data_IF_108121459850
#
_entry.id   IF_108121459850
#
_cell.length_a   1.000
_cell.length_b   1.000
_cell.length_c   1.000
_cell.angle_alpha   90.00
_cell.angle_beta   90.00
_cell.angle_gamma   90.00
#
_symmetry.space_group_name_H-M   'P 1'
#
loop_
_entity.id
_entity.type
_entity.pdbx_description
1 polymer ?
#
# COMPACT_ATOMS: atom_id res chain seq x y z
N UNK A 1 -33.41 15.94 25.35
CA UNK A 1 -33.85 16.06 23.71
C UNK A 1 -32.26 16.35 22.88
N UNK A 2 -31.12 15.43 23.10
CA UNK A 2 -30.45 15.95 22.28
C UNK A 2 -31.01 15.94 20.71
N UNK A 3 -31.07 17.06 19.76
CA UNK A 3 -31.05 16.75 18.16
C UNK A 3 -29.65 17.62 17.94
N UNK A 4 -28.67 17.08 18.10
CA UNK A 4 -27.48 17.61 17.39
C UNK A 4 -26.78 16.54 16.36
N UNK A 5 -26.97 15.45 16.90
CA UNK A 5 -26.03 13.90 16.62
C UNK A 5 -26.20 13.77 15.02
N UNK A 6 -27.24 14.82 14.18
CA UNK A 6 -27.66 14.58 12.58
C UNK A 6 -26.88 14.60 11.33
N UNK A 7 -25.87 16.28 12.14
CA UNK A 7 -25.14 17.56 11.39
C UNK A 7 -23.96 16.78 11.11
N UNK A 8 -23.26 15.87 12.10
CA UNK A 8 -21.93 15.46 12.44
C UNK A 8 -21.64 13.88 11.40
N UNK A 9 -22.68 12.91 11.47
CA UNK A 9 -22.38 12.00 11.17
C UNK A 9 -22.22 12.25 8.82
N UNK A 10 -23.15 13.28 8.48
CA UNK A 10 -23.66 13.23 7.11
C UNK A 10 -22.01 14.41 6.75
N UNK A 11 -21.24 14.84 7.44
CA UNK A 11 -19.83 15.53 7.19
C UNK A 11 -18.83 14.61 7.30
N UNK A 12 -18.58 13.53 8.12
CA UNK A 12 -18.24 12.16 8.53
C UNK A 12 -18.04 12.09 6.87
N UNK A 13 -19.36 11.21 6.63
CA UNK A 13 -19.21 10.73 5.36
C UNK A 13 -18.73 11.18 4.28
N UNK A 14 -19.38 12.32 3.58
CA UNK A 14 -18.71 12.91 2.84
C UNK A 14 -17.07 13.46 2.85
N UNK A 15 -16.35 13.79 4.02
CA UNK A 15 -14.85 14.02 4.51
C UNK A 15 -14.52 12.24 4.00
N UNK A 16 -15.08 11.17 4.42
CA UNK A 16 -14.54 9.71 4.58
C UNK A 16 -15.03 9.74 2.65
N UNK A 17 -15.68 9.96 1.65
CA UNK A 17 -15.85 9.78 0.24
C UNK A 17 -14.81 10.70 -0.23
N UNK A 18 -14.49 11.68 0.17
CA UNK A 18 -13.64 12.72 -0.43
C UNK A 18 -11.91 12.18 -0.18
N UNK A 19 -11.96 11.42 1.41
CA UNK A 19 -10.34 10.62 1.25
C UNK A 19 -10.44 9.41 0.27
N UNK A 20 -11.86 8.80 0.03
CA UNK A 20 -11.88 7.21 -0.56
C UNK A 20 -11.12 7.96 -2.41
N UNK A 21 -11.76 8.72 -2.94
CA UNK A 21 -11.83 9.06 -4.09
C UNK A 21 -10.37 9.50 -4.01
N UNK A 22 -9.64 10.49 -3.18
CA UNK A 22 -8.25 10.67 -3.63
C UNK A 22 -7.58 9.54 -3.22
N UNK A 23 -7.98 8.16 -2.13
CA UNK A 23 -6.91 6.99 -2.57
C UNK A 23 -7.22 6.72 -3.67
N UNK A 24 -8.35 6.39 -4.41
CA UNK A 24 -8.52 5.87 -5.73
C UNK A 24 -7.56 6.12 -6.95
N UNK A 25 -7.32 7.61 -6.38
CA UNK A 25 -6.74 8.44 -7.68
C UNK A 25 -4.98 7.88 -7.74
N UNK A 26 -4.74 7.88 -6.24
CA UNK A 26 -3.22 7.79 -5.76
C UNK A 26 -2.77 5.98 -6.55
N UNK A 27 -3.83 5.29 -6.01
CA UNK A 27 -3.96 4.31 -6.55
C UNK A 27 -4.13 3.74 -7.96
N UNK A 28 -4.68 4.43 -8.88
CA UNK A 28 -5.08 5.06 -10.22
C UNK A 28 -3.72 4.85 -10.88
N UNK A 29 -2.82 6.13 -10.48
CA UNK A 29 -1.75 6.99 -10.86
C UNK A 29 -0.57 5.63 -10.13
N UNK A 30 -0.36 5.32 -9.00
CA UNK A 30 0.74 4.45 -9.13
C UNK A 30 0.73 2.77 -9.50
N UNK A 31 -0.12 2.97 -10.14
CA UNK A 31 0.23 1.17 -11.22
C UNK A 31 0.83 1.80 -12.76
N UNK A 32 0.67 3.56 -12.82
CA UNK A 32 1.13 3.57 -14.32
C UNK A 32 2.94 4.61 -14.17
N UNK A 33 2.79 5.33 -12.55
CA UNK A 33 4.14 5.84 -12.19
C UNK A 33 5.52 5.19 -12.29
N UNK A 34 6.97 6.01 -12.59
CA UNK A 34 7.79 5.23 -12.60
C UNK A 34 8.29 4.99 -11.40
N UNK A 35 7.87 6.08 -10.22
CA UNK A 35 8.13 5.55 -8.75
C UNK A 35 7.17 5.13 -8.41
N UNK A 36 6.51 4.04 -8.24
CA UNK A 36 5.05 3.71 -7.62
C UNK A 36 5.31 3.72 -5.89
N UNK A 37 6.50 3.99 -5.23
CA UNK A 37 6.50 2.99 -3.83
C UNK A 37 5.76 4.15 -3.27
N UNK A 38 6.34 5.31 -2.89
CA UNK A 38 5.48 6.96 -2.62
C UNK A 38 3.98 6.67 -2.26
N UNK A 39 3.36 6.42 -3.76
CA UNK A 39 1.78 6.20 -3.74
C UNK A 39 1.12 5.32 -3.07
N UNK A 40 2.00 4.17 -2.81
CA UNK A 40 1.56 3.08 -2.52
C UNK A 40 1.81 2.86 -0.92
N UNK A 41 3.14 3.71 -0.81
CA UNK A 41 2.80 3.97 0.73
C UNK A 41 1.48 4.92 1.40
N UNK A 42 1.37 5.98 0.66
CA UNK A 42 0.63 7.31 0.87
C UNK A 42 -0.79 6.51 0.91
N UNK A 43 -1.30 5.73 0.25
CA UNK A 43 -2.38 4.99 -0.17
C UNK A 43 -2.71 4.26 1.43
N UNK A 44 -1.34 3.15 1.88
CA UNK A 44 -0.82 2.16 2.87
C UNK A 44 -1.52 2.97 3.91
N UNK A 45 -0.87 4.61 4.54
CA UNK A 45 -1.00 4.95 5.37
C UNK A 45 -2.48 5.45 5.90
N UNK A 46 -2.91 6.04 4.76
CA UNK A 46 -4.56 6.44 4.92
C UNK A 46 -5.95 5.99 4.80
N UNK A 47 -5.20 4.23 4.10
CA UNK A 47 -6.40 3.51 4.54
C UNK A 47 -6.27 2.87 6.24
N UNK A 48 -4.83 3.04 6.61
CA UNK A 48 -4.64 1.97 8.11
C UNK A 48 -5.33 3.37 9.14
N UNK A 49 -4.76 4.57 8.66
CA UNK A 49 -5.75 5.57 9.42
C UNK A 49 -7.03 5.61 9.79
N UNK A 50 -7.45 5.51 8.44
CA UNK A 50 -9.42 5.72 8.15
C UNK A 50 -9.43 4.17 8.91
N UNK A 51 -9.13 3.12 8.84
CA UNK A 51 -9.75 1.89 9.29
C UNK A 51 -9.58 2.22 10.96
N UNK A 52 -8.74 2.68 11.31
CA UNK A 52 -8.49 3.43 12.75
C UNK A 52 -9.67 4.13 13.51
N UNK A 53 -9.58 5.35 13.09
CA UNK A 53 -10.75 6.32 13.05
C UNK A 53 -11.93 5.45 12.70
N UNK A 54 -12.27 4.23 12.14
CA UNK A 54 -13.68 3.14 11.94
C UNK A 54 -14.47 4.25 10.59
N UNK A 55 -13.96 5.42 10.06
CA UNK A 55 -14.32 5.79 8.66
C UNK A 55 -14.27 4.35 7.67
N UNK A 56 -13.41 3.72 7.40
CA UNK A 56 -13.34 2.64 6.83
C UNK A 56 -13.42 1.06 7.27
N UNK A 57 -14.21 0.13 6.74
CA UNK A 57 -14.37 -1.10 7.50
C UNK A 57 -13.79 -2.56 6.55
N UNK A 58 -13.38 -3.08 7.15
CA UNK A 58 -12.80 -4.34 7.12
C UNK A 58 -14.09 -5.31 6.66
N UNK A 59 -14.72 -5.88 4.82
CA UNK A 59 -16.03 -6.97 4.99
C UNK A 59 -15.57 -7.93 4.78
N UNK A 60 -14.32 -8.29 4.87
CA UNK A 60 -14.12 -9.85 3.96
C UNK A 60 -13.08 -9.81 3.41
N UNK A 61 -13.14 -11.25 3.02
CA UNK A 61 -11.75 -11.57 2.28
C UNK A 61 -12.38 -12.24 0.96
N UNK A 62 -11.53 -11.81 -0.68
CA UNK A 62 -11.74 -12.19 -1.49
C UNK A 62 -10.50 -12.71 -2.17
N UNK A 63 -10.83 -14.11 -2.66
CA UNK A 63 -9.55 -14.78 -3.48
C UNK A 63 -8.96 -13.34 -4.61
N UNK A 64 -7.14 -13.81 -4.60
CA UNK A 64 -6.70 -12.66 -5.33
C UNK A 64 -6.95 -13.29 -6.82
N UNK A 65 -6.97 -12.46 -7.76
CA UNK A 65 -7.00 -13.06 -9.17
C UNK A 65 -5.59 -13.27 -9.89
N UNK A 66 -4.40 -13.07 -9.05
CA UNK A 66 -2.79 -13.24 -9.41
C UNK A 66 -2.19 -13.84 -8.36
N UNK A 67 -2.44 -15.11 -7.54
CA UNK A 67 -1.39 -15.34 -6.29
C UNK A 67 0.23 -15.85 -6.91
N UNK A 68 0.36 -15.48 -8.39
CA UNK A 68 1.97 -15.70 -8.32
C UNK A 68 2.45 -16.73 -8.30
N UNK A 69 3.19 -17.26 -7.23
CA UNK A 69 3.87 -18.66 -7.00
C UNK A 69 2.82 -19.47 -5.89
N UNK A 70 1.63 -18.97 -5.02
CA UNK A 70 0.68 -19.76 -4.26
C UNK A 70 -0.39 -20.25 -5.13
N UNK A 71 -0.76 -21.23 -4.94
CA UNK A 71 -2.24 -22.07 -6.12
C UNK A 71 -3.09 -21.50 -5.25
N UNK A 72 -3.38 -20.28 -4.31
CA UNK A 72 -4.07 -19.17 -3.28
C UNK A 72 -3.69 -18.84 -2.75
N UNK A 73 -4.36 -17.54 -2.98
CA UNK A 73 -4.42 -16.22 -2.20
C UNK A 73 -5.33 -15.36 -1.93
N UNK A 74 -5.51 -14.94 -0.26
CA UNK A 74 -6.78 -14.13 -0.31
C UNK A 74 -6.51 -12.79 -0.47
N UNK A 75 -7.49 -11.72 -0.69
CA UNK A 75 -7.09 -10.02 -0.13
C UNK A 75 -8.34 -9.37 0.54
N UNK A 76 -7.46 -8.75 1.50
CA UNK A 76 -8.69 -7.97 2.59
C UNK A 76 -9.48 -7.37 1.12
N UNK A 77 -10.62 -7.12 1.70
CA UNK A 77 -11.89 -5.96 1.14
C UNK A 77 -12.19 -4.90 1.88
N UNK A 78 -11.86 -3.78 1.77
CA UNK A 78 -11.93 -2.60 2.68
C UNK A 78 -13.24 -2.21 1.89
N UNK A 79 -14.32 -1.68 2.43
CA UNK A 79 -15.15 -0.18 2.30
C UNK A 79 -14.63 1.15 2.90
N UNK A 80 -15.03 2.04 1.68
CA UNK A 80 -14.51 3.64 2.47
C UNK A 80 -15.33 4.17 1.68
N UNK A 81 -16.50 4.71 2.07
CA UNK A 81 -17.20 5.61 1.62
C UNK A 81 -17.89 4.79 0.16
N UNK A 82 -17.99 5.25 -0.95
CA UNK A 82 -18.33 5.19 -2.13
C UNK A 82 -17.30 3.65 -2.65
N UNK A 83 -16.37 3.57 -1.79
CA UNK A 83 -15.55 3.17 -2.99
C UNK A 83 -14.86 1.74 -2.39
N UNK A 84 -14.45 0.24 -2.83
CA UNK A 84 -14.22 -0.73 -2.36
C UNK A 84 -12.41 -0.50 -2.33
N UNK A 85 -11.53 -1.17 -1.60
CA UNK A 85 -9.89 -1.33 -1.60
C UNK A 85 -9.75 -2.87 -1.43
N UNK A 86 -8.55 -3.14 -1.88
CA UNK A 86 -7.93 -4.39 -1.69
C UNK A 86 -6.76 -4.60 -0.83
N UNK A 87 -6.16 -4.97 0.11
CA UNK A 87 -5.34 -4.66 0.61
C UNK A 87 -4.41 -6.45 0.88
N UNK A 88 -3.20 -6.60 0.78
CA UNK A 88 -2.71 -7.69 1.85
C UNK A 88 -3.14 -8.08 2.91
N UNK A 89 -3.43 -9.15 3.21
CA UNK A 89 -4.11 -9.54 4.42
C UNK A 89 -3.26 -9.75 5.71
N UNK A 90 -3.67 -9.91 6.96
CA UNK A 90 -2.47 -9.97 7.73
C UNK A 90 -2.83 -10.95 8.47
N UNK A 91 -2.10 -12.28 9.21
CA UNK A 91 -2.81 -13.06 9.58
C UNK A 91 -3.58 -13.11 10.64
N UNK A 92 -4.50 -11.99 11.60
CA UNK A 92 -5.40 -12.01 11.99
C UNK A 92 -6.75 -11.68 11.35
N UNK A 93 -7.00 -11.01 10.05
CA UNK A 93 -7.77 -10.95 8.86
C UNK A 93 -7.93 -12.06 8.31
N UNK A 94 -7.07 -13.06 8.16
CA UNK A 94 -7.33 -14.80 7.72
C UNK A 94 -8.18 -15.26 8.70
N UNK A 95 -7.96 -14.63 10.06
CA UNK A 95 -8.63 -16.03 11.10
C UNK A 95 -10.24 -15.55 11.03
N UNK A 96 -10.15 -13.88 11.50
CA UNK A 96 -11.39 -13.57 11.83
C UNK A 96 -12.50 -12.85 10.70
N UNK A 97 -11.89 -12.86 9.78
CA UNK A 97 -12.69 -12.33 8.79
C UNK A 97 -13.36 -13.66 7.72
N UNK A 98 -14.88 -13.67 7.29
CA UNK A 98 -15.46 -14.11 6.35
C UNK A 98 -14.62 -14.16 5.57
N UNK A 99 -14.39 -15.55 4.38
CA UNK A 99 -14.37 -15.86 2.81
C UNK A 99 -15.67 -15.53 1.92
N UNK A 100 -15.56 -14.23 1.11
CA UNK A 100 -16.86 -13.93 0.27
C UNK A 100 -17.10 -14.27 -0.50
N UNK A 101 -15.79 -15.39 -1.08
CA UNK A 101 -15.60 -15.80 -2.63
C UNK A 101 -14.54 -15.13 -3.74
N UNK A 102 -15.07 -15.22 -4.99
CA UNK A 102 -14.53 -14.56 -6.44
C UNK A 102 -15.05 -13.09 -6.16
N UNK A 103 -14.12 -12.25 -6.83
CA UNK A 103 -14.14 -10.94 -6.61
C UNK A 103 -15.09 -11.31 -7.96
N UNK A 104 -16.56 -10.17 -7.89
CA UNK A 104 -17.46 -9.67 -9.00
C UNK A 104 -17.13 -8.98 -10.10
N UNK A 105 -17.18 -9.09 -11.00
CA UNK A 105 -16.64 -8.04 -12.25
C UNK A 105 -17.77 -6.93 -12.11
N UNK A 106 -19.12 -7.25 -11.53
CA UNK A 106 -19.74 -6.20 -11.90
C UNK A 106 -19.85 -4.92 -11.00
N UNK A 107 -18.98 -5.09 -9.68
CA UNK A 107 -18.99 -3.99 -8.99
C UNK A 107 -18.08 -3.72 -9.03
N UNK A 108 -17.97 -2.24 -9.12
CA UNK A 108 -16.70 -1.03 -9.21
C UNK A 108 -17.17 0.34 -8.97
N UNK A 109 -15.64 0.62 -8.07
CA UNK A 109 -15.92 2.00 -7.69
C UNK A 109 -16.24 2.89 -8.90
N UNK A 110 -16.82 3.75 -8.40
CA UNK A 110 -17.19 5.28 -9.01
C UNK A 110 -16.14 5.93 -9.79
N UNK A 111 -16.62 6.59 -10.85
CA UNK A 111 -15.99 7.40 -11.81
C UNK A 111 -15.76 8.44 -10.99
N UNK A 112 -14.18 8.66 -11.27
CA UNK A 112 -13.54 9.82 -10.52
C UNK A 112 -12.89 11.12 -10.82
N UNK A 113 -12.94 12.50 -11.03
CA UNK A 113 -12.42 13.41 -11.59
C UNK A 113 -11.73 13.95 -10.53
N UNK A 114 -9.91 13.94 -10.30
CA UNK A 114 -8.88 14.61 -9.17
C UNK A 114 -8.20 14.78 -10.09
N UNK A 115 -6.89 15.42 -9.87
CA UNK A 115 -5.75 15.63 -10.32
C UNK A 115 -5.09 14.87 -9.23
N UNK A 116 -3.54 14.39 -9.19
CA UNK A 116 -3.01 13.13 -8.79
C UNK A 116 -2.09 14.49 -7.54
N UNK A 117 -1.64 15.77 -7.86
CA UNK A 117 -1.09 16.75 -6.84
C UNK A 117 -2.50 16.99 -6.01
N UNK A 118 -4.07 16.99 -6.46
CA UNK A 118 -4.92 17.10 -5.54
C UNK A 118 -4.85 15.79 -4.74
N UNK A 119 -4.61 14.86 -4.86
CA UNK A 119 -5.19 13.86 -4.21
C UNK A 119 -4.06 13.46 -3.27
N UNK A 120 -2.79 13.82 -4.05
CA UNK A 120 -1.47 14.15 -2.84
C UNK A 120 -1.34 14.77 -1.46
N UNK A 121 -1.98 16.52 -1.67
CA UNK A 121 -2.23 17.13 -0.70
C UNK A 121 -3.51 16.94 -0.25
N UNK A 122 -4.51 16.15 -0.53
CA UNK A 122 -5.67 15.49 0.60
C UNK A 122 -5.41 14.73 1.25
N UNK A 123 -4.28 13.79 1.00
CA UNK A 123 -3.69 12.40 1.68
C UNK A 123 -2.68 12.63 2.85
N UNK A 124 -1.89 13.55 2.60
CA UNK A 124 -0.77 14.63 2.61
C UNK A 124 -0.91 15.44 4.21
N UNK A 125 -2.29 15.97 3.74
CA UNK A 125 -2.68 16.74 4.92
C UNK A 125 -3.97 16.13 6.17
N UNK A 126 -4.53 14.52 5.71
CA UNK A 126 -4.75 13.75 6.06
C UNK A 126 -3.84 13.02 7.39
N UNK A 127 -2.94 12.55 6.89
CA UNK A 127 -2.07 11.38 7.59
C UNK A 127 -1.13 12.83 8.39
N UNK A 128 -0.96 14.25 8.41
CA UNK A 128 -0.73 14.75 9.04
C UNK A 128 1.23 15.36 8.80
N UNK A 129 1.90 15.84 8.74
CA UNK A 129 3.34 16.46 8.54
C UNK A 129 4.59 15.17 9.25
N UNK A 130 4.42 14.57 10.32
CA UNK A 130 5.10 13.79 10.82
C UNK A 130 5.37 12.19 9.90
N UNK A 131 3.98 11.78 9.47
CA UNK A 131 4.02 10.63 8.46
C UNK A 131 4.46 10.95 7.17
N UNK A 132 4.27 12.30 6.36
CA UNK A 132 4.13 12.79 5.29
C UNK A 132 6.01 13.11 5.27
N UNK A 133 6.71 13.31 6.55
CA UNK A 133 8.41 13.69 6.47
C UNK A 133 8.85 11.94 6.66
N UNK A 134 8.08 10.93 7.28
CA UNK A 134 8.46 9.68 6.91
C UNK A 134 8.97 8.87 6.34
N UNK A 135 7.87 9.56 4.80
CA UNK A 135 7.80 9.14 3.44
C UNK A 135 8.95 9.18 2.48
N UNK A 136 9.06 10.63 2.52
CA UNK A 136 9.94 11.37 1.50
C UNK A 136 11.96 10.86 2.57
N UNK A 137 11.73 10.95 3.73
CA UNK A 137 13.53 9.91 3.89
C UNK A 137 13.48 8.97 3.83
N UNK A 138 12.76 7.96 3.38
CA UNK A 138 12.82 6.51 2.74
C UNK A 138 13.45 6.67 1.48
N UNK A 139 13.07 7.88 0.88
CA UNK A 139 13.61 8.09 -0.56
C UNK A 139 14.78 8.33 -0.40
N UNK A 140 14.92 9.07 0.01
CA UNK A 140 16.46 9.84 0.22
C UNK A 140 17.94 8.91 0.78
N UNK A 141 17.14 7.57 0.64
CA UNK A 141 18.24 6.06 1.03
C UNK A 141 18.74 5.61 0.09
N UNK A 142 18.06 6.50 -1.56
CA UNK A 142 18.82 5.80 -2.52
C UNK A 142 20.43 6.66 -2.76
N UNK A 143 21.66 5.57 -2.66
CA UNK A 143 22.61 5.95 -2.95
C UNK A 143 24.04 6.49 -2.32
N UNK A 144 24.38 5.90 -1.41
CA UNK A 144 26.15 6.89 -1.10
C UNK A 144 27.03 6.54 -2.19
N UNK A 145 27.10 7.57 -2.42
CA UNK A 145 28.29 7.98 -3.82
C UNK A 145 28.93 7.14 -3.71
N UNK A 146 29.19 6.27 -4.41
CA UNK A 146 30.82 4.79 -4.81
C UNK A 146 31.93 5.70 -4.33
N UNK A 147 32.35 5.79 -3.33
CA UNK A 147 33.78 5.50 -2.92
C UNK A 147 34.13 4.83 -3.97
N UNK A 148 34.97 4.51 -4.50
CA UNK A 148 35.54 3.57 -5.61
C UNK A 148 37.03 3.57 -4.69
N UNK A 149 36.93 2.75 -3.71
CA UNK A 149 38.12 1.81 -3.17
C UNK A 149 38.78 1.46 -4.52
N UNK A 150 39.81 1.60 -5.09
CA UNK A 150 40.56 0.94 -5.46
C UNK A 150 41.91 -0.11 -4.91
N UNK A 151 40.99 -1.41 -3.94
CA UNK A 151 41.06 -2.11 -3.44
C UNK A 151 41.14 -3.25 -4.41
N UNK A 152 42.80 -3.78 -4.59
CA UNK A 152 42.87 -4.90 -5.06
C UNK A 152 43.36 -5.65 -4.65
N UNK A 153 42.19 -6.70 -3.45
CA UNK A 153 42.30 -7.98 -2.82
C UNK A 153 42.54 -9.26 -3.22
N UNK A 154 44.03 -9.46 -3.40
CA UNK A 154 43.99 -11.16 -3.83
C UNK A 154 43.32 -12.02 -3.11
N UNK A 155 42.42 -12.76 -3.59
CA UNK A 155 41.71 -13.60 -2.95
C UNK A 155 42.43 -14.83 -2.37
N UNK A 156 42.58 -14.71 -1.59
CA UNK A 156 43.29 -15.82 -0.86
C UNK A 156 42.32 -16.98 -0.56
N UNK A 157 41.79 -17.93 -1.01
CA UNK A 157 40.51 -18.80 -0.49
C UNK A 157 40.75 -19.64 1.06
N UNK A 158 40.29 -19.33 1.70
CA UNK A 158 40.20 -20.14 3.51
C UNK A 158 39.90 -21.27 3.57
N UNK A 159 39.47 -21.94 2.35
CA UNK A 159 38.62 -22.86 2.35
C UNK A 159 38.83 -23.73 1.06
N UNK A 160 40.14 -24.74 1.28
CA UNK A 160 39.94 -26.17 -0.39
C UNK A 160 39.59 -27.05 0.36
N UNK A 161 37.79 -26.50 -1.00
CA UNK A 161 36.51 -28.14 -0.59
C UNK A 161 37.44 -28.66 -1.72
N UNK A 162 37.68 -29.53 -1.75
CA UNK A 162 37.86 -30.77 -2.80
C UNK A 162 36.75 -31.42 -3.35
N UNK A 163 35.61 -30.86 -2.98
CA UNK A 163 33.99 -30.96 -3.71
C UNK A 163 33.20 -30.45 -5.02
N UNK A 164 34.44 -28.90 -5.30
CA UNK A 164 34.08 -28.81 -6.06
C UNK A 164 35.48 -28.45 -6.89
N UNK A 165 35.35 -29.31 -8.09
CA UNK A 165 36.84 -28.96 -8.71
C UNK A 165 37.71 -27.65 -9.08
N UNK A 166 38.70 -28.13 -9.25
CA UNK A 166 39.80 -26.31 -9.40
C UNK A 166 39.03 -25.74 -10.04
N UNK A 167 39.47 -23.74 -9.59
CA UNK A 167 38.73 -22.71 -10.06
C UNK A 167 39.45 -22.97 -11.15
N UNK A 168 37.51 -22.08 -11.91
CA UNK A 168 38.17 -21.62 -13.46
C UNK A 168 38.73 -19.96 -12.96
N UNK A 169 39.45 -19.68 -13.82
CA UNK A 169 39.72 -18.40 -13.84
C UNK A 169 39.57 -17.40 -15.56
N UNK A 170 38.48 -16.68 -15.09
CA UNK A 170 38.62 -15.89 -15.83
C UNK A 170 38.57 -14.42 -15.22
#
# INVERSE_FOLDING_TARGET
MNQNKGQTDDNDHAEANSLAQAIFIINKHAKTAPEPKLLYELKRLSLNKLLSEGKAKKMGLHFSDHPKFSAQQSDVIISCGEYIFHLPPTREDLKTLPHLGSRSQSVRNPKTVLSLNRAKQILQAYIGQAACNALNKKDSHKRPAGQKTNSKKSFQNTFPSSFLGKGFKY
#
